data_IF_483790084255
#
_entry.id   IF_483790084255
#
_cell.length_a   1.000
_cell.length_b   1.000
_cell.length_c   1.000
_cell.angle_alpha   90.00
_cell.angle_beta   90.00
_cell.angle_gamma   90.00
#
_symmetry.space_group_name_H-M   'P 1'
#
loop_
_entity.id
_entity.type
_entity.pdbx_description
1 polymer ?
#
# COMPACT_ATOMS: atom_id res chain seq x y z
N UNK A 1 19.56 -3.98 -19.77
CA UNK A 1 18.76 -3.16 -20.75
C UNK A 1 17.81 -1.62 -20.56
N UNK A 2 18.42 -0.12 -21.33
CA UNK A 2 17.86 0.74 -20.24
C UNK A 2 16.32 0.48 -21.24
N UNK A 3 15.33 1.33 -20.47
CA UNK A 3 14.19 1.39 -21.00
C UNK A 3 13.29 2.37 -20.34
N UNK A 4 12.82 3.22 -20.78
CA UNK A 4 11.74 4.34 -20.86
C UNK A 4 10.67 3.96 -20.29
N UNK A 5 10.09 4.03 -19.34
CA UNK A 5 8.68 3.41 -18.75
C UNK A 5 8.38 4.66 -18.01
N UNK A 6 7.62 5.80 -18.97
CA UNK A 6 6.51 6.91 -18.82
C UNK A 6 5.32 6.15 -18.09
N UNK A 7 4.47 7.08 -16.44
CA UNK A 7 3.75 6.98 -16.55
C UNK A 7 2.83 5.77 -16.26
N UNK A 8 3.48 5.02 -15.98
CA UNK A 8 3.10 3.38 -15.88
C UNK A 8 3.08 3.38 -14.39
N UNK A 9 2.08 1.95 -14.24
CA UNK A 9 2.16 1.68 -12.91
C UNK A 9 2.89 0.51 -12.54
N UNK A 10 2.67 0.07 -11.34
CA UNK A 10 3.62 -1.15 -10.79
C UNK A 10 2.37 -2.71 -10.67
N UNK A 11 3.00 -3.71 -10.65
CA UNK A 11 1.92 -4.89 -10.62
C UNK A 11 2.58 -5.66 -9.46
N UNK A 12 1.42 -6.57 -8.83
CA UNK A 12 1.61 -7.48 -8.41
C UNK A 12 1.16 -9.11 -8.49
N UNK A 13 2.77 -9.48 -9.37
CA UNK A 13 2.76 -10.91 -10.24
C UNK A 13 2.76 -12.35 -9.37
N UNK A 14 2.16 -12.94 -9.63
CA UNK A 14 2.34 -14.30 -8.62
C UNK A 14 2.13 -15.61 -9.38
N UNK A 15 3.22 -16.43 -9.66
CA UNK A 15 2.61 -18.04 -10.13
C UNK A 15 1.10 -18.69 -10.31
N UNK A 16 0.73 -18.55 -11.83
CA UNK A 16 1.55 -19.01 -12.68
C UNK A 16 2.80 -17.96 -13.63
N UNK A 17 2.27 -16.82 -13.44
CA UNK A 17 2.63 -15.51 -13.80
C UNK A 17 4.12 -15.61 -13.55
N UNK A 18 5.13 -15.03 -14.65
CA UNK A 18 6.43 -14.94 -14.53
C UNK A 18 6.54 -13.09 -14.68
N UNK A 19 7.57 -12.73 -14.32
CA UNK A 19 7.99 -11.36 -14.02
C UNK A 19 8.66 -10.96 -15.35
N UNK A 20 8.67 -10.14 -15.99
CA UNK A 20 8.63 -9.65 -17.64
C UNK A 20 10.44 -8.74 -16.93
N UNK A 21 10.00 -7.68 -16.25
CA UNK A 21 11.09 -6.79 -15.82
C UNK A 21 10.67 -6.23 -14.50
N UNK A 22 11.77 -5.69 -13.85
CA UNK A 22 11.34 -4.87 -12.42
C UNK A 22 12.03 -3.18 -12.73
N UNK A 23 11.26 -2.66 -12.07
CA UNK A 23 11.69 -1.08 -11.52
C UNK A 23 13.08 -1.40 -10.99
N UNK A 24 13.99 -0.57 -11.81
CA UNK A 24 15.73 -0.72 -11.39
C UNK A 24 15.72 0.23 -9.92
N UNK A 25 17.16 0.34 -9.20
CA UNK A 25 17.25 0.68 -8.15
C UNK A 25 17.08 2.20 -8.69
N UNK A 26 17.03 2.91 -9.42
CA UNK A 26 16.77 4.25 -9.69
C UNK A 26 15.66 4.99 -9.77
N UNK A 27 14.57 3.56 -9.69
CA UNK A 27 13.12 4.21 -9.79
C UNK A 27 12.39 3.86 -8.38
N UNK A 28 11.37 4.79 -8.29
CA UNK A 28 10.21 4.89 -6.72
C UNK A 28 8.89 4.26 -7.75
N UNK A 29 8.85 3.00 -6.92
CA UNK A 29 9.27 1.99 -6.16
C UNK A 29 10.13 1.53 -6.61
N UNK A 30 11.16 0.92 -5.57
CA UNK A 30 12.50 0.16 -5.88
C UNK A 30 12.26 -1.40 -6.47
N UNK A 31 12.66 -1.89 -7.38
CA UNK A 31 12.51 -3.49 -7.59
C UNK A 31 11.30 -4.01 -7.71
N UNK A 32 10.28 -3.57 -8.24
CA UNK A 32 8.64 -4.16 -8.37
C UNK A 32 8.70 -4.14 -9.72
N UNK A 33 7.78 -5.33 -10.04
CA UNK A 33 7.50 -5.73 -11.21
C UNK A 33 6.53 -4.91 -11.73
N UNK A 34 7.46 -4.29 -13.45
CA UNK A 34 6.17 -3.50 -14.21
C UNK A 34 6.01 -4.53 -15.51
N UNK A 35 5.79 -5.67 -15.59
CA UNK A 35 5.95 -6.08 -16.76
C UNK A 35 5.71 -8.02 -15.91
N UNK A 36 4.41 -8.18 -16.10
CA UNK A 36 4.17 -9.99 -16.47
C UNK A 36 3.88 -10.44 -17.70
N UNK A 37 4.51 -12.09 -17.68
CA UNK A 37 4.39 -12.86 -18.64
C UNK A 37 3.86 -13.66 -18.48
N UNK A 38 2.66 -14.74 -18.95
CA UNK A 38 2.07 -16.14 -18.75
C UNK A 38 2.04 -16.41 -20.23
N UNK A 39 2.40 -17.78 -19.83
CA UNK A 39 2.75 -19.49 -21.35
C UNK A 39 1.50 -20.36 -20.66
N UNK A 40 0.73 -21.19 -20.97
CA UNK A 40 0.15 -22.00 -20.84
C UNK A 40 0.77 -23.37 -21.29
N UNK A 41 1.64 -24.08 -20.91
CA UNK A 41 2.00 -25.52 -21.72
C UNK A 41 0.76 -26.00 -22.63
N UNK A 42 -0.10 -25.93 -22.17
CA UNK A 42 -1.41 -27.04 -22.37
C UNK A 42 -2.16 -26.53 -23.42
N UNK A 43 -2.42 -25.01 -23.42
CA UNK A 43 -3.13 -25.08 -24.54
C UNK A 43 -2.25 -23.79 -25.65
N UNK A 44 -1.06 -23.43 -25.12
CA UNK A 44 -0.35 -22.60 -25.65
C UNK A 44 -0.45 -21.49 -25.88
N UNK A 45 -1.69 -20.86 -24.57
CA UNK A 45 -1.57 -20.19 -24.65
C UNK A 45 -1.27 -18.69 -24.38
N UNK A 46 -0.86 -17.93 -24.94
CA UNK A 46 -0.06 -16.45 -24.03
C UNK A 46 -0.24 -15.13 -23.90
N UNK A 47 0.51 -14.38 -22.67
CA UNK A 47 -0.29 -13.24 -22.20
C UNK A 47 1.16 -12.67 -21.89
N UNK A 48 0.36 -11.13 -22.31
CA UNK A 48 1.52 -10.05 -21.50
C UNK A 48 0.77 -9.22 -20.80
N UNK A 49 1.63 -8.38 -20.10
CA UNK A 49 0.86 -6.89 -18.94
C UNK A 49 1.57 -6.43 -18.77
N UNK A 50 1.19 -4.94 -19.18
CA UNK A 50 2.54 -4.28 -18.98
C UNK A 50 1.53 -2.96 -18.58
N UNK A 51 2.06 -2.63 -17.27
CA UNK A 51 1.77 -1.39 -16.42
C UNK A 51 1.79 -0.04 -17.28
N UNK A 52 2.40 0.15 -18.63
CA UNK A 52 2.18 1.69 -19.46
C UNK A 52 2.14 1.24 -20.22
N UNK A 53 1.01 1.47 -20.99
CA UNK A 53 0.85 1.42 -22.56
C UNK A 53 1.75 2.81 -23.43
N UNK A 54 1.63 4.20 -22.99
CA UNK A 54 2.50 4.94 -23.13
C UNK A 54 4.34 4.83 -23.45
N UNK A 55 4.51 3.84 -22.89
CA UNK A 55 6.22 2.97 -23.14
C UNK A 55 6.25 2.94 -25.20
N UNK A 56 4.75 2.47 -26.07
CA UNK A 56 4.88 1.83 -27.19
C UNK A 56 4.16 3.16 -27.69
N UNK A 57 3.82 4.44 -26.96
CA UNK A 57 3.62 5.67 -28.08
C UNK A 57 4.52 6.06 -28.98
N UNK A 58 4.51 6.57 -30.01
CA UNK A 58 5.33 7.85 -30.58
C UNK A 58 6.10 8.22 -30.05
N UNK A 59 5.99 8.87 -29.12
CA UNK A 59 7.11 9.72 -27.98
C UNK A 59 7.89 9.00 -27.95
N UNK A 60 8.19 7.59 -27.48
CA UNK A 60 8.32 7.28 -26.41
C UNK A 60 9.05 6.11 -26.99
N UNK A 61 8.77 5.21 -28.51
CA UNK A 61 9.29 3.98 -28.57
C UNK A 61 10.34 4.64 -29.49
N UNK A 62 10.70 5.53 -30.00
CA UNK A 62 12.45 5.86 -30.41
C UNK A 62 13.11 5.61 -29.68
N UNK A 63 12.64 5.77 -27.88
CA UNK A 63 13.89 6.33 -27.11
C UNK A 63 14.55 5.09 -26.53
N UNK A 64 15.96 5.17 -25.82
CA UNK A 64 16.52 4.16 -25.67
C UNK A 64 16.35 3.04 -26.56
N UNK A 65 15.85 2.05 -26.04
CA UNK A 65 16.11 0.39 -26.58
C UNK A 65 14.36 0.14 -26.37
N UNK A 66 13.17 1.13 -26.32
CA UNK A 66 11.90 0.77 -26.04
C UNK A 66 11.75 0.06 -27.71
N UNK A 67 12.02 0.20 -28.55
CA UNK A 67 11.75 -0.59 -29.78
C UNK A 67 12.22 -1.78 -29.68
N UNK A 68 13.40 -2.05 -29.56
CA UNK A 68 13.91 -3.40 -29.22
C UNK A 68 12.78 -4.28 -28.65
N UNK A 69 12.40 -3.93 -27.41
CA UNK A 69 11.46 -4.33 -26.06
C UNK A 69 10.04 -4.46 -27.04
N UNK A 70 9.41 -3.57 -27.45
CA UNK A 70 8.28 -4.10 -28.18
C UNK A 70 8.86 -5.14 -29.00
N UNK A 71 9.74 -5.37 -29.72
CA UNK A 71 9.92 -6.56 -31.35
C UNK A 71 10.02 -7.58 -30.21
N UNK A 72 10.22 -7.74 -28.89
CA UNK A 72 10.59 -8.82 -28.34
C UNK A 72 9.65 -9.46 -27.91
N UNK A 73 8.73 -8.74 -27.27
CA UNK A 73 7.09 -8.99 -26.68
C UNK A 73 6.29 -9.29 -27.86
N UNK A 74 6.47 -8.69 -28.90
CA UNK A 74 5.56 -9.33 -30.14
C UNK A 74 6.06 -10.66 -30.48
N UNK A 75 7.28 -11.05 -30.97
CA UNK A 75 8.43 -12.06 -31.12
C UNK A 75 7.83 -13.33 -30.20
N UNK A 76 7.38 -12.86 -28.78
CA UNK A 76 6.73 -13.61 -27.52
C UNK A 76 5.78 -14.36 -27.87
N UNK A 77 4.91 -12.87 -28.44
CA UNK A 77 3.35 -13.75 -28.55
C UNK A 77 3.09 -14.14 -30.00
N UNK A 78 4.27 -14.15 -30.81
CA UNK A 78 3.69 -14.44 -32.16
C UNK A 78 4.56 -15.93 -32.65
N UNK A 79 5.67 -16.23 -31.21
CA UNK A 79 6.65 -17.27 -31.37
C UNK A 79 5.56 -18.69 -31.51
N UNK A 80 5.58 -19.50 -32.23
CA UNK A 80 4.97 -20.55 -32.17
C UNK A 80 5.53 -22.16 -31.54
N UNK A 81 6.64 -21.43 -30.76
CA UNK A 81 7.69 -22.49 -30.16
C UNK A 81 7.69 -23.03 -28.82
N UNK A 82 7.38 -24.14 -27.62
CA UNK A 82 7.46 -24.10 -26.43
C UNK A 82 8.56 -22.90 -25.66
N UNK A 83 8.03 -21.82 -25.07
CA UNK A 83 9.15 -20.69 -24.40
C UNK A 83 9.86 -21.65 -22.82
N UNK A 84 10.59 -21.77 -22.97
CA UNK A 84 10.70 -22.38 -21.59
C UNK A 84 11.89 -20.82 -20.81
N UNK A 85 10.78 -20.30 -19.85
CA UNK A 85 11.64 -19.45 -18.83
C UNK A 85 12.41 -20.28 -17.65
N UNK A 86 13.85 -19.67 -17.73
CA UNK A 86 14.67 -20.35 -16.58
C UNK A 86 14.09 -19.39 -15.70
N UNK A 87 13.55 -20.10 -14.53
CA UNK A 87 13.22 -19.31 -13.27
C UNK A 87 14.31 -18.62 -12.72
N UNK A 88 13.91 -16.92 -13.03
CA UNK A 88 14.96 -16.13 -12.63
C UNK A 88 14.57 -16.24 -10.91
N UNK A 89 15.58 -15.17 -10.41
CA UNK A 89 15.75 -14.90 -8.92
C UNK A 89 14.46 -13.50 -8.72
N UNK A 90 13.86 -12.65 -9.76
CA UNK A 90 12.61 -12.41 -9.34
C UNK A 90 11.15 -12.86 -9.05
N UNK A 91 11.10 -14.06 -9.71
CA UNK A 91 9.88 -14.88 -8.93
C UNK A 91 9.57 -15.04 -8.25
N UNK A 92 10.88 -15.10 -6.92
CA UNK A 92 10.45 -15.07 -5.07
C UNK A 92 10.26 -13.16 -4.84
N UNK A 93 10.17 -12.03 -5.32
CA UNK A 93 9.64 -11.09 -5.18
C UNK A 93 9.14 -11.00 -3.86
N UNK A 94 9.68 -10.88 -2.50
CA UNK A 94 8.68 -10.65 -1.72
C UNK A 94 8.37 -9.33 -1.53
N UNK A 95 6.28 -9.41 -2.25
CA UNK A 95 5.69 -8.14 -1.94
C UNK A 95 6.17 -7.26 -0.93
N UNK A 96 6.67 -6.24 -0.75
CA UNK A 96 6.89 -5.68 0.44
C UNK A 96 5.65 -5.10 0.73
N UNK A 97 5.02 -4.66 1.74
CA UNK A 97 3.78 -4.21 1.58
C UNK A 97 3.58 -2.83 1.35
N UNK A 98 2.77 -2.07 0.91
CA UNK A 98 2.41 -0.86 0.21
C UNK A 98 2.66 0.11 1.19
N UNK A 99 2.72 -0.11 2.67
CA UNK A 99 2.88 0.92 3.78
C UNK A 99 4.05 1.22 3.66
N UNK A 100 4.80 2.10 3.18
CA UNK A 100 6.01 2.97 2.65
C UNK A 100 5.37 4.15 4.06
N UNK A 101 5.89 3.51 5.33
CA UNK A 101 5.80 4.60 6.07
C UNK A 101 7.59 5.27 5.64
N UNK A 102 7.36 6.81 5.33
CA UNK A 102 8.71 7.41 5.37
C UNK A 102 9.11 7.13 6.84
N UNK A 103 10.66 7.27 6.93
CA UNK A 103 11.17 7.38 8.22
C UNK A 103 11.67 8.18 8.81
N UNK A 104 10.16 7.98 10.15
CA UNK A 104 9.53 8.96 10.93
C UNK A 104 10.48 9.29 11.88
N UNK A 105 11.15 8.52 12.37
CA UNK A 105 12.81 9.15 12.97
C UNK A 105 13.71 10.19 12.24
N UNK A 106 14.04 9.98 11.20
CA UNK A 106 14.61 11.30 10.41
C UNK A 106 14.11 12.62 10.33
N UNK A 107 12.61 12.09 9.26
CA UNK A 107 11.75 13.60 9.84
C UNK A 107 11.19 14.22 11.36
N UNK A 108 11.61 13.41 12.37
CA UNK A 108 11.00 13.87 13.33
C UNK A 108 12.49 14.51 13.79
N UNK A 109 13.68 14.16 13.50
CA UNK A 109 15.09 14.73 13.94
C UNK A 109 15.18 15.77 13.00
N UNK A 110 14.68 16.05 11.55
CA UNK A 110 15.01 17.36 10.98
C UNK A 110 13.54 18.71 12.20
N UNK A 111 14.53 19.22 12.61
CA UNK A 111 13.26 20.26 13.80
C UNK A 111 12.53 21.39 12.50
N UNK A 112 11.51 21.11 11.89
CA UNK A 112 10.68 22.05 11.34
C UNK A 112 10.75 23.72 11.99
N UNK A 113 11.47 24.43 11.68
CA UNK A 113 10.96 25.79 11.49
C UNK A 113 9.95 26.57 11.42
N UNK A 114 9.03 26.05 12.16
CA UNK A 114 7.37 26.70 11.90
C UNK A 114 8.34 27.99 11.85
N UNK A 115 8.26 28.94 10.73
CA UNK A 115 7.37 30.29 10.86
C UNK A 115 8.73 31.04 9.43
N UNK A 116 9.79 29.89 9.19
CA UNK A 116 10.58 31.10 8.75
C UNK A 116 11.15 30.93 7.57
N UNK A 117 10.83 28.98 6.83
CA UNK A 117 11.05 28.28 5.35
C UNK A 117 10.21 28.75 4.64
N UNK A 118 8.72 28.89 4.83
CA UNK A 118 7.65 28.95 4.07
C UNK A 118 8.00 30.55 3.34
N UNK A 119 8.95 31.24 3.89
CA UNK A 119 9.35 32.65 2.81
C UNK A 119 10.33 32.48 1.94
N UNK A 120 11.01 31.25 1.91
CA UNK A 120 12.36 31.04 1.11
C UNK A 120 12.03 30.51 -0.04
N UNK A 121 11.22 29.52 -0.21
CA UNK A 121 10.57 28.57 -1.60
C UNK A 121 9.02 28.88 -1.67
N UNK A 122 8.90 30.35 -1.88
CA UNK A 122 7.42 30.51 -2.48
C UNK A 122 7.41 31.72 -3.66
N UNK A 123 7.60 31.45 -4.80
CA UNK A 123 7.24 32.45 -5.70
C UNK A 123 5.77 32.83 -5.36
N UNK A 124 5.36 34.48 -4.77
CA UNK A 124 4.74 35.03 -4.31
C UNK A 124 3.61 34.68 -4.14
N UNK A 125 3.65 33.62 -3.34
CA UNK A 125 1.58 33.25 -3.18
C UNK A 125 1.22 34.10 -2.55
N UNK A 126 -0.01 35.28 -2.96
CA UNK A 126 -0.69 35.89 -2.51
C UNK A 126 -1.63 35.30 -1.31
N UNK A 127 -0.89 35.09 0.00
CA UNK A 127 -1.55 34.83 1.08
C UNK A 127 -2.57 34.83 1.29
N UNK A 128 -3.57 35.92 0.63
CA UNK A 128 -4.97 35.92 0.98
C UNK A 128 -5.95 35.21 0.30
N UNK A 129 -5.27 34.33 -0.70
CA UNK A 129 -5.66 32.68 -2.06
C UNK A 129 -5.84 31.93 -0.62
N UNK A 130 -4.82 31.28 0.51
CA UNK A 130 -4.51 30.68 1.19
C UNK A 130 -5.92 30.57 2.24
N UNK A 131 -6.78 31.72 2.46
CA UNK A 131 -7.15 31.99 3.25
C UNK A 131 -8.72 31.44 2.91
N UNK A 132 -9.29 30.24 2.96
CA UNK A 132 -10.58 29.72 2.48
C UNK A 132 -11.81 31.09 3.60
N UNK A 133 -11.96 31.46 3.58
CA UNK A 133 -12.89 32.58 4.21
C UNK A 133 -14.45 31.80 4.39
N UNK A 134 -14.37 30.32 3.22
CA UNK A 134 -15.70 29.61 3.91
C UNK A 134 -15.50 28.53 4.57
N UNK A 135 -14.39 28.62 5.45
CA UNK A 135 -14.28 27.78 7.04
C UNK A 135 -15.25 27.94 8.09
N UNK A 136 -16.06 27.58 8.31
CA UNK A 136 -17.04 27.40 9.50
C UNK A 136 -18.70 28.19 8.74
N UNK A 137 -19.57 27.33 8.53
CA UNK A 137 -20.53 27.74 8.46
C UNK A 137 -21.21 26.06 9.71
N UNK A 138 -21.47 27.11 11.16
CA UNK A 138 -22.02 26.24 12.30
C UNK A 138 -23.17 25.74 12.11
N UNK A 139 -23.45 24.84 11.46
CA UNK A 139 -24.72 24.55 10.98
C UNK A 139 -25.06 23.38 11.40
N UNK A 140 -26.76 23.94 12.26
CA UNK A 140 -27.29 23.01 12.93
C UNK A 140 -28.72 21.79 11.84
N UNK A 141 -28.53 21.67 11.10
CA UNK A 141 -29.04 21.03 10.00
C UNK A 141 -29.21 19.78 10.15
N UNK A 142 -28.01 18.91 11.09
CA UNK A 142 -28.20 17.49 11.58
C UNK A 142 -29.11 17.08 12.78
N UNK A 143 -29.93 18.62 13.84
CA UNK A 143 -29.87 18.29 15.06
C UNK A 143 -31.10 17.70 15.37
N UNK A 144 -32.10 17.89 14.05
CA UNK A 144 -33.55 16.98 14.11
C UNK A 144 -33.89 15.79 13.58
N UNK A 145 -32.98 15.39 12.89
CA UNK A 145 -32.22 14.08 12.61
C UNK A 145 -31.95 13.21 14.19
N UNK A 146 -30.80 13.93 14.85
CA UNK A 146 -30.20 13.32 15.50
C UNK A 146 -31.55 13.04 16.72
N UNK A 147 -32.35 13.89 16.84
CA UNK A 147 -33.45 13.84 17.84
C UNK A 147 -34.17 12.92 17.53
N UNK A 148 -35.08 12.66 16.27
CA UNK A 148 -35.71 11.50 15.48
C UNK A 148 -34.91 10.55 15.79
N UNK A 149 -33.89 9.96 15.91
CA UNK A 149 -33.12 8.91 16.12
C UNK A 149 -33.23 8.29 17.86
N UNK A 150 -33.58 9.32 18.94
CA UNK A 150 -33.68 9.16 20.03
C UNK A 150 -34.77 8.29 20.10
N UNK A 151 -35.79 8.83 19.53
CA UNK A 151 -37.22 8.34 19.80
C UNK A 151 -37.17 6.36 18.79
N UNK A 152 -36.69 6.68 17.90
CA UNK A 152 -36.64 5.38 17.22
C UNK A 152 -35.44 4.41 17.81
N UNK A 153 -34.39 5.03 18.78
CA UNK A 153 -33.36 4.25 20.04
C UNK A 153 -34.76 3.52 20.92
N UNK A 154 -35.82 4.29 21.52
CA UNK A 154 -36.45 4.13 22.25
C UNK A 154 -35.71 4.86 23.85
N UNK A 155 -34.67 5.52 23.61
CA UNK A 155 -34.01 6.12 24.36
C UNK A 155 -34.43 7.62 24.75
N UNK A 156 -34.33 8.05 26.61
CA UNK A 156 -35.11 9.15 26.83
C UNK A 156 -33.56 9.97 26.20
N UNK A 157 -34.60 11.33 25.56
CA UNK A 157 -33.57 12.71 25.65
C UNK A 157 -33.50 13.13 26.78
N UNK A 158 -32.36 12.82 27.65
CA UNK A 158 -31.55 13.43 28.83
C UNK A 158 -30.10 13.76 28.91
N UNK A 159 -29.61 14.93 29.66
CA UNK A 159 -28.47 15.13 29.62
C UNK A 159 -27.98 14.07 30.77
N UNK A 160 -26.89 13.80 29.94
CA UNK A 160 -26.17 12.49 30.28
C UNK A 160 -25.44 12.69 31.94
N UNK A 161 -25.96 12.05 32.51
CA UNK A 161 -25.37 11.66 34.15
C UNK A 161 -24.28 10.76 34.13
N UNK A 162 -23.12 10.93 34.53
CA UNK A 162 -22.12 10.05 34.69
C UNK A 162 -22.68 8.67 35.66
N UNK A 163 -22.59 7.98 34.87
CA UNK A 163 -23.01 6.73 35.96
C UNK A 163 -21.95 6.09 35.87
N UNK A 164 -21.51 6.08 37.83
CA UNK A 164 -20.35 5.16 38.44
C UNK A 164 -20.38 3.90 37.75
N UNK A 165 -19.85 2.82 37.22
CA UNK A 165 -19.79 1.33 36.90
C UNK A 165 -19.93 1.01 38.23
N UNK A 166 -21.00 -0.14 38.31
CA UNK A 166 -21.18 -1.03 38.87
C UNK A 166 -20.68 -2.31 38.54
N UNK A 167 -19.54 -2.26 39.10
CA UNK A 167 -18.53 -3.24 39.08
C UNK A 167 -19.18 -4.60 39.49
N UNK A 168 -20.06 -5.75 39.07
CA UNK A 168 -20.66 -6.78 39.38
C UNK A 168 -19.05 -7.98 39.61
N UNK A 169 -18.87 -7.95 40.65
CA UNK A 169 -17.82 -8.88 41.25
C UNK A 169 -18.55 -10.27 41.38
N UNK A 170 -18.33 -10.80 39.89
CA UNK A 170 -18.44 -12.41 39.49
C UNK A 170 -17.83 -13.31 40.07
N UNK A 171 -16.60 -13.18 40.96
CA UNK A 171 -15.66 -13.95 41.04
C UNK A 171 -15.77 -14.07 42.79
N UNK A 172 -16.11 -15.32 42.94
CA UNK A 172 -15.54 -15.63 44.20
C UNK A 172 -13.81 -15.30 44.36
N UNK A 173 -13.63 -15.07 45.70
CA UNK A 173 -12.27 -14.71 45.78
C UNK A 173 -11.42 -15.58 45.96
N UNK A 174 -10.73 -15.16 44.90
CA UNK A 174 -9.32 -16.29 44.08
C UNK A 174 -8.53 -16.52 45.57
N UNK A 175 -8.35 -17.71 45.79
CA UNK A 175 -7.67 -18.47 46.60
C UNK A 175 -5.48 -18.36 46.22
N UNK A 176 -4.85 -17.84 46.84
CA UNK A 176 -3.62 -18.44 46.21
C UNK A 176 -2.88 -19.89 45.87
N UNK A 177 -2.79 -20.40 45.08
CA UNK A 177 -2.19 -21.78 45.04
C UNK A 177 -0.60 -21.68 45.89
N UNK A 178 -1.50 -22.61 46.88
CA UNK A 178 -0.33 -22.84 47.96
C UNK A 178 0.67 -24.23 47.34
N UNK A 179 0.18 -25.07 46.33
CA UNK A 179 1.42 -26.45 45.43
C UNK A 179 2.30 -25.68 44.46
N UNK A 180 3.55 -26.07 44.77
CA UNK A 180 4.62 -25.72 43.89
C UNK A 180 4.02 -26.14 42.65
N UNK A 181 4.42 -25.60 41.25
CA UNK A 181 3.80 -26.14 39.99
C UNK A 181 4.84 -27.08 39.67
N UNK A 182 4.46 -28.47 39.49
CA UNK A 182 5.14 -30.15 39.67
C UNK A 182 6.22 -29.50 37.93
N UNK A 183 7.13 -29.41 37.81
CA UNK A 183 8.18 -29.57 36.55
C UNK A 183 8.33 -31.05 36.45
N UNK A 184 8.29 -32.04 35.63
CA UNK A 184 9.02 -32.98 34.91
C UNK A 184 10.07 -32.48 34.40
N UNK A 185 11.28 -32.93 34.89
CA UNK A 185 12.36 -32.78 34.47
C UNK A 185 13.03 -33.73 33.41
N UNK A 186 13.11 -33.01 32.09
CA UNK A 186 13.19 -33.57 31.08
C UNK A 186 14.39 -34.76 30.83
N UNK A 187 14.29 -35.77 31.19
CA UNK A 187 15.84 -36.70 30.73
C UNK A 187 17.06 -36.16 30.10
N UNK A 188 18.02 -36.17 31.41
CA UNK A 188 19.37 -35.82 30.04
C UNK A 188 19.53 -37.18 29.11
N UNK A 189 20.05 -36.64 27.86
CA UNK A 189 20.50 -37.45 26.85
C UNK A 189 21.40 -38.38 27.36
N UNK A 190 21.92 -39.01 26.51
CA UNK A 190 23.36 -39.21 27.32
C UNK A 190 24.09 -39.20 26.00
#
# INVERSE_FOLDING_TARGET
>A
MNLVYPFGCTMSVSKPSIVAFTSGSASFPVDRPLGALYYDEKTGGRLVAIGSGHMLSDKYIDQENNDKFREMLLEFLTSQGNVYFVPTDHDDLDLIDHHIVPETAELAEKPKLCLSDAISHTTYIDYTKLFEHKMYSMNTNLCPEALKLYEELGVKHQPLKIITPKFERLTLPLQPAVFPPHFETCPLQP
#
